data_IF_101945084923
#
_entry.id   IF_101945084923
#
_cell.length_a   1.000
_cell.length_b   1.000
_cell.length_c   1.000
_cell.angle_alpha   90.00
_cell.angle_beta   90.00
_cell.angle_gamma   90.00
#
_symmetry.space_group_name_H-M   'P 1'
#
loop_
_entity.id
_entity.type
_entity.pdbx_description
1 polymer ?
#
# COMPACT_ATOMS: atom_id res chain seq x y z
N UNK A 1 39.78 25.04 -13.20
CA UNK A 1 39.15 23.82 -13.04
C UNK A 1 38.21 23.53 -13.31
N UNK A 2 38.30 22.22 -14.39
CA UNK A 2 37.47 21.57 -15.09
C UNK A 2 36.06 21.04 -14.47
N UNK A 3 35.29 21.92 -15.18
CA UNK A 3 33.78 21.81 -14.74
C UNK A 3 33.62 20.50 -15.11
N UNK A 4 33.59 19.20 -14.71
CA UNK A 4 33.06 17.83 -15.23
C UNK A 4 31.20 18.05 -15.42
N UNK A 5 31.13 18.11 -16.97
CA UNK A 5 29.81 18.03 -16.93
C UNK A 5 29.24 16.67 -16.71
N UNK A 6 28.65 16.50 -16.18
CA UNK A 6 28.05 15.54 -15.47
C UNK A 6 26.59 15.37 -16.18
N UNK A 7 26.59 14.49 -17.51
CA UNK A 7 25.40 14.31 -18.52
C UNK A 7 24.63 13.07 -17.16
N UNK A 8 23.53 13.09 -17.29
CA UNK A 8 22.43 12.48 -16.73
C UNK A 8 22.18 11.39 -17.94
N UNK A 9 22.22 10.25 -17.34
CA UNK A 9 21.82 8.79 -18.38
C UNK A 9 20.97 8.89 -19.00
N UNK A 10 20.48 8.83 -20.16
CA UNK A 10 19.21 8.28 -21.34
C UNK A 10 18.49 7.33 -20.34
N UNK A 11 17.13 7.32 -20.62
CA UNK A 11 16.21 6.30 -20.31
C UNK A 11 16.36 4.88 -20.79
N UNK A 12 16.92 4.71 -21.77
CA UNK A 12 17.07 3.59 -22.72
C UNK A 12 18.49 3.33 -21.90
N UNK A 13 19.95 4.12 -21.58
CA UNK A 13 21.03 3.92 -21.01
C UNK A 13 20.18 2.87 -19.65
N UNK A 14 19.48 3.92 -19.46
CA UNK A 14 19.06 2.90 -17.71
C UNK A 14 18.49 1.83 -17.89
N UNK A 15 17.35 1.54 -18.64
CA UNK A 15 16.51 0.39 -19.74
C UNK A 15 17.84 -0.84 -19.75
N UNK A 16 18.69 -0.80 -20.39
CA UNK A 16 19.63 -1.46 -20.58
C UNK A 16 20.67 -1.76 -19.30
N UNK A 17 21.05 -1.05 -18.74
CA UNK A 17 21.71 -1.29 -17.47
C UNK A 17 20.69 -1.92 -16.39
N UNK A 18 19.33 -1.42 -16.56
CA UNK A 18 18.48 -2.36 -15.30
C UNK A 18 18.38 -4.10 -15.96
N UNK A 19 18.01 -4.15 -17.42
CA UNK A 19 18.36 -5.52 -18.08
C UNK A 19 19.35 -6.33 -17.63
N UNK A 20 20.59 -5.64 -17.69
CA UNK A 20 21.90 -6.32 -17.67
C UNK A 20 22.23 -6.79 -16.29
N UNK A 21 21.30 -5.93 -15.63
CA UNK A 21 21.45 -6.45 -14.04
C UNK A 21 20.85 -7.41 -13.22
N UNK A 22 19.44 -7.20 -14.00
CA UNK A 22 18.60 -8.42 -13.78
C UNK A 22 18.72 -9.65 -14.50
N UNK A 23 19.53 -9.69 -15.60
CA UNK A 23 19.77 -10.98 -16.00
C UNK A 23 21.28 -11.58 -15.41
N UNK A 24 22.27 -10.93 -14.58
CA UNK A 24 23.15 -10.88 -13.91
C UNK A 24 22.70 -11.68 -12.60
N UNK A 25 21.50 -11.44 -12.34
CA UNK A 25 21.29 -11.59 -10.88
C UNK A 25 20.42 -12.96 -10.98
N UNK A 26 19.76 -13.10 -12.16
CA UNK A 26 19.33 -14.04 -12.75
C UNK A 26 20.16 -15.49 -12.82
N UNK A 27 21.22 -15.23 -13.62
CA UNK A 27 22.35 -16.48 -13.60
C UNK A 27 23.09 -16.63 -12.65
N UNK A 28 23.02 -16.21 -11.18
CA UNK A 28 22.98 -16.63 -9.95
C UNK A 28 22.32 -17.17 -8.96
N UNK A 29 21.03 -17.49 -9.67
CA UNK A 29 20.16 -18.00 -8.83
C UNK A 29 18.91 -16.96 -8.21
N UNK A 30 19.17 -15.36 -8.23
CA UNK A 30 18.55 -14.41 -7.39
C UNK A 30 17.45 -14.21 -7.60
N UNK A 31 16.09 -14.60 -7.11
CA UNK A 31 14.86 -13.82 -7.81
C UNK A 31 14.23 -12.36 -7.46
N UNK A 32 13.94 -11.48 -8.34
CA UNK A 32 14.39 -10.47 -8.57
C UNK A 32 12.45 -10.04 -8.49
N UNK A 33 12.27 -8.70 -7.73
CA UNK A 33 10.82 -8.88 -8.11
C UNK A 33 10.78 -7.02 -8.91
N UNK A 34 11.02 -6.91 -10.19
CA UNK A 34 11.21 -5.44 -10.86
C UNK A 34 10.00 -4.96 -10.64
N UNK A 35 9.72 -3.55 -10.58
CA UNK A 35 8.96 -2.76 -10.84
C UNK A 35 8.48 -2.23 -12.38
N UNK A 36 7.42 -2.67 -12.39
CA UNK A 36 6.98 -2.24 -14.60
C UNK A 36 5.83 -1.57 -14.24
N UNK A 37 6.07 -0.70 -14.81
CA UNK A 37 5.40 0.51 -15.37
C UNK A 37 4.93 0.28 -16.57
N UNK A 38 3.56 0.28 -16.39
CA UNK A 38 2.49 0.10 -18.16
C UNK A 38 1.94 1.13 -18.03
N UNK A 39 2.64 2.34 -19.25
CA UNK A 39 1.93 3.29 -19.29
C UNK A 39 2.26 4.42 -19.01
N UNK A 40 1.56 5.87 -19.02
CA UNK A 40 1.96 7.29 -18.05
C UNK A 40 1.45 6.88 -16.96
N UNK A 41 0.80 6.41 -16.57
CA UNK A 41 0.50 6.70 -15.12
C UNK A 41 0.63 5.71 -14.47
N UNK A 42 1.70 5.74 -13.00
CA UNK A 42 2.07 4.98 -12.08
C UNK A 42 1.75 4.02 -11.49
N UNK A 43 0.69 4.58 -10.80
CA UNK A 43 -0.42 4.03 -10.27
C UNK A 43 -1.96 4.20 -10.30
N UNK A 44 -2.33 3.22 -10.56
CA UNK A 44 -4.12 3.43 -11.44
C UNK A 44 -5.61 3.11 -10.03
N UNK A 45 -4.83 2.13 -9.56
CA UNK A 45 -5.65 1.94 -7.95
C UNK A 45 -5.79 3.16 -7.63
N UNK A 46 -6.79 2.72 -6.11
CA UNK A 46 -6.77 3.90 -5.44
C UNK A 46 -5.81 3.99 -4.47
N UNK A 47 -5.35 2.80 -3.76
CA UNK A 47 -3.92 2.71 -3.23
C UNK A 47 -2.81 3.50 -3.08
N UNK A 48 -2.19 3.20 -4.77
CA UNK A 48 -1.74 3.24 -5.45
C UNK A 48 -1.48 4.74 -5.48
N UNK A 49 -2.45 5.59 -6.18
CA UNK A 49 -2.47 6.65 -6.51
C UNK A 49 -2.87 7.58 -5.04
N UNK A 50 -3.40 7.40 -4.24
CA UNK A 50 -3.92 7.28 -2.76
C UNK A 50 -2.12 7.23 -1.48
N UNK A 51 -1.60 6.56 -2.10
CA UNK A 51 -0.25 6.81 -1.33
C UNK A 51 0.77 7.98 -2.12
N UNK A 52 1.07 7.79 -3.61
CA UNK A 52 1.64 8.38 -4.73
C UNK A 52 1.35 10.18 -4.16
N UNK A 53 -0.10 10.70 -4.05
CA UNK A 53 -0.34 12.18 -3.54
C UNK A 53 -0.35 12.11 -2.04
N UNK A 54 0.09 11.07 -1.15
CA UNK A 54 0.31 11.87 0.30
C UNK A 54 1.65 12.03 0.36
N UNK A 55 2.54 11.23 -0.68
CA UNK A 55 4.22 11.58 -0.66
C UNK A 55 3.89 13.26 -1.15
N UNK A 56 3.63 13.53 -1.90
CA UNK A 56 3.43 14.22 -2.90
C UNK A 56 3.10 15.60 -2.04
N UNK A 57 2.19 15.36 -1.13
CA UNK A 57 1.87 16.75 -0.19
C UNK A 57 2.75 17.22 0.35
N UNK A 58 3.78 16.61 0.62
CA UNK A 58 4.80 16.60 1.44
C UNK A 58 5.95 17.44 1.16
N UNK A 59 5.89 18.65 1.61
CA UNK A 59 5.83 19.69 0.83
C UNK A 59 7.79 19.74 0.69
N UNK A 60 8.80 19.09 2.01
CA UNK A 60 9.80 18.95 1.55
C UNK A 60 10.32 17.77 0.22
N UNK A 61 9.48 16.94 -0.19
CA UNK A 61 9.89 16.12 -1.41
C UNK A 61 9.54 16.38 -2.81
N UNK A 62 8.82 17.61 -3.56
CA UNK A 62 8.23 18.25 -4.60
C UNK A 62 9.35 18.30 -5.42
N UNK A 63 10.07 18.94 -4.88
CA UNK A 63 10.95 19.35 -6.19
C UNK A 63 12.02 18.14 -6.30
N UNK A 64 12.16 16.99 -5.47
CA UNK A 64 12.85 16.05 -5.85
C UNK A 64 12.08 14.94 -6.53
N UNK A 65 10.95 14.53 -6.48
CA UNK A 65 10.26 13.46 -6.50
C UNK A 65 10.23 13.80 -8.33
N UNK A 66 10.28 14.68 -9.29
CA UNK A 66 10.15 14.49 -10.76
C UNK A 66 11.36 13.31 -11.38
N UNK A 67 12.43 14.04 -10.83
CA UNK A 67 13.39 12.31 -11.01
C UNK A 67 13.03 11.41 -10.64
N UNK A 68 12.74 11.02 -10.01
CA UNK A 68 12.16 9.35 -9.21
C UNK A 68 11.10 9.16 -10.43
N UNK A 69 9.77 9.38 -10.70
CA UNK A 69 8.80 9.39 -11.55
C UNK A 69 9.57 9.07 -12.88
N UNK A 70 10.63 10.00 -13.27
CA UNK A 70 11.48 9.13 -14.32
C UNK A 70 12.50 7.64 -14.55
N UNK A 71 12.99 7.63 -13.08
CA UNK A 71 13.80 6.55 -12.54
C UNK A 71 12.62 5.16 -12.48
N UNK A 72 11.68 5.17 -11.88
CA UNK A 72 10.80 4.30 -12.18
C UNK A 72 10.00 3.85 -12.90
N UNK A 73 9.67 4.80 -14.10
CA UNK A 73 9.32 4.68 -15.54
C UNK A 73 10.18 4.03 -16.68
N UNK A 74 11.97 4.29 -16.25
CA UNK A 74 12.73 3.61 -16.70
C UNK A 74 12.83 2.28 -16.10
N UNK A 75 11.81 1.84 -15.60
CA UNK A 75 12.21 0.07 -15.16
C UNK A 75 13.49 -0.06 -14.11
N UNK A 76 13.82 1.24 -13.47
CA UNK A 76 15.23 0.91 -13.04
C UNK A 76 15.39 0.46 -11.31
N UNK A 77 13.84 0.20 -10.88
CA UNK A 77 13.71 -0.29 -9.60
C UNK A 77 13.41 -2.27 -9.95
N UNK A 78 14.83 -2.75 -9.99
CA UNK A 78 14.75 -4.16 -10.31
C UNK A 78 14.66 -4.76 -9.90
N UNK A 79 14.70 -4.56 -7.90
CA UNK A 79 14.05 -5.58 -7.36
C UNK A 79 13.45 -4.36 -5.88
N UNK A 80 12.05 -4.80 -5.77
CA UNK A 80 11.65 -3.97 -4.75
C UNK A 80 10.66 -5.27 -3.84
N UNK A 81 11.36 -5.11 -2.24
CA UNK A 81 10.25 -6.05 -1.87
C UNK A 81 9.96 -5.48 -0.51
N UNK A 82 8.00 -5.69 0.05
CA UNK A 82 7.27 -5.18 0.88
C UNK A 82 7.99 -5.85 2.08
N UNK A 83 8.07 -5.46 3.47
CA UNK A 83 7.74 -6.21 4.44
C UNK A 83 7.47 -5.20 5.52
N UNK A 84 6.86 -5.86 6.84
CA UNK A 84 6.10 -5.27 7.64
C UNK A 84 7.65 -4.42 8.46
N UNK A 85 6.80 -2.79 8.24
CA UNK A 85 7.47 -1.48 8.13
C UNK A 85 9.07 -1.03 8.03
N UNK A 86 9.12 -2.29 6.23
CA UNK A 86 10.81 -1.68 5.59
C UNK A 86 10.34 -2.00 3.88
N UNK A 87 10.72 -1.42 3.28
CA UNK A 87 11.14 -1.68 2.21
C UNK A 87 12.19 -1.88 1.58
N UNK A 88 12.79 -2.80 1.35
CA UNK A 88 14.29 -3.04 0.65
C UNK A 88 14.39 -3.15 -0.99
N UNK A 89 15.27 -2.09 -1.62
CA UNK A 89 14.90 -2.46 -2.89
C UNK A 89 16.11 -2.09 -3.56
N UNK A 90 16.86 -2.46 -4.77
CA UNK A 90 17.77 -2.11 -5.66
C UNK A 90 17.29 -1.44 -6.75
N UNK A 91 17.82 -0.22 -7.37
CA UNK A 91 17.77 0.77 -7.94
C UNK A 91 19.28 0.85 -9.14
N UNK A 92 18.82 0.67 -10.12
CA UNK A 92 19.96 0.28 -11.07
C UNK A 92 19.73 2.05 -11.39
N UNK A 93 21.24 2.62 -10.94
CA UNK A 93 21.11 3.89 -11.91
C UNK A 93 22.58 4.51 -12.82
N UNK A 94 23.68 5.27 -12.67
CA UNK A 94 24.64 5.35 -13.54
C UNK A 94 25.47 4.65 -13.56
N UNK A 95 25.95 3.50 -12.14
CA UNK A 95 27.38 3.10 -11.90
C UNK A 95 26.92 1.77 -11.77
N UNK A 96 27.40 0.68 -12.59
CA UNK A 96 27.18 -0.41 -12.92
C UNK A 96 26.74 -1.80 -11.77
N UNK A 97 26.90 -1.16 -10.61
CA UNK A 97 26.54 -1.70 -9.00
C UNK A 97 24.84 -1.17 -9.11
N UNK A 98 23.77 -2.02 -9.04
CA UNK A 98 22.91 -0.73 -8.15
C UNK A 98 23.03 -0.71 -7.30
N UNK A 99 22.33 0.69 -6.73
CA UNK A 99 22.16 0.80 -5.18
C UNK A 99 20.74 0.67 -4.35
N UNK A 100 21.59 0.10 -3.17
CA UNK A 100 20.61 -0.40 -2.07
C UNK A 100 19.75 0.71 -1.69
N UNK A 101 18.33 0.42 -1.28
CA UNK A 101 17.94 1.64 -0.73
C UNK A 101 16.95 1.11 0.25
N UNK A 102 16.49 1.97 1.47
CA UNK A 102 16.30 1.07 2.51
C UNK A 102 14.81 2.35 2.64
N UNK A 103 13.53 1.54 2.99
CA UNK A 103 12.56 2.49 3.43
C UNK A 103 12.25 2.04 4.44
N UNK A 104 12.13 2.81 5.90
CA UNK A 104 11.24 2.40 6.76
C UNK A 104 10.03 3.07 7.37
N UNK A 105 9.09 2.54 7.65
CA UNK A 105 7.78 3.24 8.21
C UNK A 105 7.49 2.27 8.89
N UNK A 106 7.13 3.38 10.38
CA UNK A 106 7.05 3.05 11.62
C UNK A 106 5.54 2.69 11.49
N UNK A 107 5.05 1.21 12.28
CA UNK A 107 3.93 0.32 12.12
C UNK A 107 2.57 1.37 12.63
N UNK A 108 1.96 0.71 12.32
CA UNK A 108 0.35 1.85 13.09
C UNK A 108 0.62 0.93 14.50
N UNK A 109 0.13 2.32 15.77
CA UNK A 109 -0.11 2.28 16.87
C UNK A 109 -1.22 1.07 17.24
N UNK A 110 -1.22 0.16 18.09
CA UNK A 110 -2.48 -0.42 18.72
C UNK A 110 -3.69 0.01 18.99
N UNK A 111 -3.65 1.18 19.54
CA UNK A 111 -4.49 2.29 20.05
C UNK A 111 -5.60 2.75 18.86
N UNK A 112 -4.45 3.13 17.28
CA UNK A 112 -5.19 3.50 16.21
C UNK A 112 -5.41 2.46 15.39
N UNK A 113 -5.05 1.57 15.73
CA UNK A 113 -5.55 0.08 15.02
C UNK A 113 -6.88 -0.10 15.48
N UNK A 114 -6.96 -0.08 16.68
CA UNK A 114 -8.26 -0.70 17.56
C UNK A 114 -9.59 0.37 16.84
N UNK A 115 -9.40 2.05 17.18
CA UNK A 115 -10.43 2.57 16.49
C UNK A 115 -10.70 2.54 15.20
N UNK A 116 -9.93 2.13 14.29
CA UNK A 116 -10.12 1.60 12.70
C UNK A 116 -11.05 0.38 12.70
N UNK A 117 -10.27 -0.62 13.57
CA UNK A 117 -11.43 -2.05 13.20
C UNK A 117 -12.72 -1.44 13.81
N UNK A 118 -12.69 -1.00 15.02
CA UNK A 118 -14.15 -0.15 15.24
C UNK A 118 -15.47 0.56 14.24
N UNK A 119 -14.31 1.03 13.74
CA UNK A 119 -15.31 2.00 12.48
C UNK A 119 -15.60 1.19 11.40
N UNK A 120 -14.81 -0.12 10.82
CA UNK A 120 -15.15 -1.00 10.08
C UNK A 120 -16.06 -2.29 10.58
N UNK A 121 -16.15 -2.20 11.89
CA UNK A 121 -16.96 -3.47 12.47
C UNK A 121 -18.99 -2.61 12.27
N UNK A 122 -18.98 -1.72 11.90
CA UNK A 122 -20.22 -1.02 11.60
C UNK A 122 -20.66 -0.88 9.80
N UNK A 123 -19.39 -1.47 9.11
CA UNK A 123 -19.81 -1.26 7.61
C UNK A 123 -19.22 -2.52 6.97
N UNK A 124 -19.69 -3.23 7.07
CA UNK A 124 -19.04 -4.74 6.31
C UNK A 124 -18.62 -5.10 5.01
N UNK A 125 -19.70 -4.28 4.32
CA UNK A 125 -19.49 -3.75 2.92
C UNK A 125 -18.34 -2.86 2.86
N UNK A 126 -17.80 -2.65 3.57
CA UNK A 126 -16.48 -1.69 3.42
C UNK A 126 -15.21 -2.77 3.24
N UNK A 127 -15.51 -3.60 4.10
CA UNK A 127 -14.33 -4.55 4.35
C UNK A 127 -14.16 -5.40 3.23
N UNK A 128 -15.40 -5.88 2.47
CA UNK A 128 -14.78 -6.78 1.28
C UNK A 128 -14.70 -5.66 0.24
N UNK A 129 -14.90 -4.57 0.21
CA UNK A 129 -14.34 -3.95 -0.73
C UNK A 129 -12.72 -3.15 -0.40
N UNK A 130 -12.68 -3.21 0.56
CA UNK A 130 -10.79 -3.14 0.74
C UNK A 130 -10.10 -4.25 0.57
N UNK A 131 -11.16 -5.35 0.82
CA UNK A 131 -10.25 -7.25 0.22
C UNK A 131 -9.80 -7.07 -1.47
N UNK A 132 -10.95 -6.71 -1.72
CA UNK A 132 -11.16 -6.45 -3.31
C UNK A 132 -10.25 -5.55 -3.93
N UNK A 133 -9.10 -4.68 -3.28
CA UNK A 133 -8.43 -3.61 -3.65
C UNK A 133 -9.30 -2.82 -4.47
N UNK A 134 -10.56 -2.01 -3.44
CA UNK A 134 -11.38 -1.29 -3.75
C UNK A 134 -11.25 -0.16 -3.08
N UNK A 135 -10.87 1.08 -2.54
CA UNK A 135 -11.15 1.81 -1.25
C UNK A 135 -12.49 2.36 -1.24
N UNK A 136 -13.34 2.28 0.16
CA UNK A 136 -14.81 2.72 0.06
C UNK A 136 -14.48 4.31 0.44
N UNK A 137 -14.99 5.26 -0.14
CA UNK A 137 -15.74 6.65 -0.30
C UNK A 137 -16.27 6.90 1.59
N UNK A 138 -16.64 6.21 2.13
CA UNK A 138 -16.90 5.98 3.56
C UNK A 138 -15.95 5.80 4.13
N UNK A 139 -14.96 5.58 3.96
CA UNK A 139 -13.16 4.97 4.87
C UNK A 139 -12.52 6.31 4.51
N UNK A 140 -12.66 6.98 3.34
CA UNK A 140 -11.50 7.63 3.07
C UNK A 140 -11.03 8.98 4.22
N UNK A 141 -11.94 9.62 4.63
CA UNK A 141 -11.58 10.40 5.43
C UNK A 141 -10.74 9.52 6.78
N UNK A 142 -11.46 8.33 7.37
CA UNK A 142 -10.63 8.10 8.44
C UNK A 142 -9.37 7.57 8.30
N UNK A 143 -8.96 7.05 6.89
CA UNK A 143 -7.80 6.58 6.35
C UNK A 143 -6.89 7.32 5.97
N UNK A 144 -7.06 9.12 5.32
CA UNK A 144 -6.37 9.97 5.19
C UNK A 144 -6.37 11.05 6.15
N UNK A 145 -6.76 11.32 6.97
CA UNK A 145 -6.85 12.15 7.92
C UNK A 145 -5.54 12.01 9.16
N UNK A 146 -4.93 12.61 9.41
CA UNK A 146 -3.37 12.98 10.05
C UNK A 146 -3.33 11.70 10.98
N UNK A 147 -4.09 10.98 11.44
CA UNK A 147 -4.05 9.81 12.46
C UNK A 147 -4.45 8.57 11.95
N UNK A 148 -4.36 8.42 10.29
CA UNK A 148 -5.20 7.33 9.60
C UNK A 148 -4.08 6.46 9.17
N UNK A 149 -4.39 5.92 8.34
CA UNK A 149 -3.76 4.43 8.03
C UNK A 149 -2.20 4.74 7.28
N UNK A 150 -2.22 6.34 6.38
CA UNK A 150 -0.87 6.51 6.07
C UNK A 150 0.18 7.20 6.75
N UNK A 151 1.32 6.85 6.27
CA UNK A 151 2.40 6.89 7.70
C UNK A 151 2.55 8.31 7.02
N UNK A 152 2.76 9.70 8.23
CA UNK A 152 3.18 10.82 8.32
C UNK A 152 4.33 11.29 8.11
N UNK A 153 5.47 12.46 7.27
CA UNK A 153 6.61 12.74 7.29
C UNK A 153 7.42 12.12 8.16
N UNK A 154 7.06 12.37 9.54
CA UNK A 154 8.31 11.77 10.82
C UNK A 154 8.04 10.46 10.78
N UNK A 155 7.52 9.07 10.30
CA UNK A 155 6.92 8.14 10.25
C UNK A 155 7.87 7.27 9.13
N UNK A 156 8.67 8.15 8.35
CA UNK A 156 9.17 7.54 7.18
C UNK A 156 10.33 7.76 7.23
N UNK A 157 11.58 6.73 6.94
CA UNK A 157 12.93 7.43 7.22
C UNK A 157 13.56 6.61 6.21
N UNK A 158 14.85 7.04 5.58
CA UNK A 158 15.23 6.60 3.93
C UNK A 158 16.75 6.12 4.40
N UNK A 159 16.91 5.55 3.94
CA UNK A 159 18.96 5.05 3.16
C UNK A 159 18.95 4.62 1.88
N UNK A 160 19.96 5.37 1.53
CA UNK A 160 20.61 5.04 -0.15
C UNK A 160 21.75 5.15 0.29
N UNK A 161 22.53 3.72 -0.52
CA UNK A 161 23.79 3.71 -0.58
C UNK A 161 24.33 4.53 -1.97
N UNK A 162 23.73 5.49 -2.08
CA UNK A 162 23.92 6.80 -3.53
C UNK A 162 24.81 7.60 -2.86
N UNK A 163 25.76 8.66 -3.47
CA UNK A 163 26.65 9.63 -2.88
C UNK A 163 25.85 10.84 -2.76
N UNK A 164 24.71 10.93 -3.25
CA UNK A 164 23.62 11.93 -2.28
C UNK A 164 23.53 12.52 -1.39
N UNK A 165 24.05 13.57 -0.73
CA UNK A 165 23.84 14.27 0.77
C UNK A 165 22.26 14.32 0.93
N UNK A 166 21.33 14.38 0.08
CA UNK A 166 20.04 14.98 -0.04
C UNK A 166 19.46 13.48 0.81
N UNK A 167 18.51 13.65 2.23
CA UNK A 167 17.61 12.87 2.79
C UNK A 167 16.85 11.85 1.60
N UNK A 168 16.02 12.28 0.80
CA UNK A 168 15.59 12.14 -0.30
C UNK A 168 15.78 12.25 -2.11
N UNK A 169 16.82 10.92 -1.76
CA UNK A 169 17.55 11.05 -3.80
C UNK A 169 16.38 10.93 -4.50
N UNK A 170 16.60 10.72 -6.17
CA UNK A 170 15.73 10.29 -7.05
C UNK A 170 16.01 8.77 -6.92
N UNK A 171 16.73 8.38 -6.59
CA UNK A 171 16.19 6.88 -5.89
C UNK A 171 15.55 6.26 -5.00
N UNK A 172 15.70 7.37 -3.91
CA UNK A 172 14.54 6.63 -2.57
C UNK A 172 13.25 7.23 -3.42
N UNK A 173 13.45 8.14 -4.16
CA UNK A 173 11.80 8.99 -4.42
C UNK A 173 11.66 7.58 -5.77
N UNK A 174 11.99 6.97 -6.32
CA UNK A 174 11.26 5.95 -7.46
C UNK A 174 11.03 4.67 -6.72
N UNK A 175 11.64 4.53 -5.55
CA UNK A 175 11.31 3.17 -4.66
C UNK A 175 9.96 3.83 -4.14
N UNK A 176 9.86 5.27 -3.67
CA UNK A 176 8.40 5.51 -3.33
C UNK A 176 7.35 5.34 -4.32
N UNK A 177 7.75 6.02 -5.50
CA UNK A 177 6.58 5.77 -6.51
C UNK A 177 6.08 4.31 -6.86
N UNK A 178 7.29 3.28 -6.84
CA UNK A 178 7.63 1.80 -6.99
C UNK A 178 6.60 0.74 -6.27
N UNK A 179 6.59 1.99 -4.50
CA UNK A 179 6.00 0.88 -3.87
C UNK A 179 4.21 1.07 -4.10
N UNK A 180 3.70 2.65 -4.99
CA UNK A 180 2.24 2.68 -4.82
C UNK A 180 1.94 1.83 -6.06
N UNK A 181 3.15 1.24 -7.20
CA UNK A 181 3.08 0.67 -8.09
C UNK A 181 2.51 -0.76 -7.71
N UNK A 182 3.48 -1.33 -6.62
CA UNK A 182 2.99 -2.53 -5.95
C UNK A 182 2.12 -2.64 -5.55
N UNK A 183 1.58 -1.55 -4.98
CA UNK A 183 -0.26 -1.53 -4.17
C UNK A 183 -1.38 -1.70 -5.75
N UNK A 184 -1.11 -1.44 -6.98
CA UNK A 184 -1.90 -1.95 -8.02
C UNK A 184 -2.40 -3.63 -7.68
N UNK A 185 -1.09 -3.95 -7.99
CA UNK A 185 -0.68 -5.29 -7.91
C UNK A 185 -1.25 -6.32 -6.87
N UNK A 186 -1.12 -5.54 -5.56
CA UNK A 186 -1.40 -6.05 -4.97
C UNK A 186 -1.38 -5.11 -3.55
N UNK A 187 -2.80 -4.75 -2.85
CA UNK A 187 -3.28 -3.73 -1.98
C UNK A 187 -2.81 -4.61 -0.62
N UNK A 188 -2.78 -5.51 -0.25
CA UNK A 188 -2.76 -6.20 1.02
C UNK A 188 -0.77 -5.78 1.53
N UNK A 189 -0.03 -5.36 0.46
CA UNK A 189 1.12 -4.67 0.46
C UNK A 189 1.07 -3.31 1.61
N UNK A 190 0.04 -3.16 1.65
CA UNK A 190 -0.23 -1.33 1.87
C UNK A 190 0.00 -1.84 3.50
N UNK A 191 -1.51 -3.03 3.66
CA UNK A 191 -1.39 -3.35 5.28
C UNK A 191 -0.58 -4.28 5.83
N UNK A 192 0.52 -5.10 5.02
CA UNK A 192 1.99 -5.54 5.77
C UNK A 192 2.79 -4.21 5.86
N UNK A 193 3.26 -3.70 4.99
CA UNK A 193 3.79 -2.26 5.38
C UNK A 193 3.51 -1.35 6.19
N UNK A 194 2.26 -1.53 6.51
CA UNK A 194 1.91 -1.06 7.98
C UNK A 194 1.54 -1.55 9.19
N UNK A 195 2.24 -3.05 9.28
CA UNK A 195 2.28 -3.80 9.98
C UNK A 195 0.84 -4.36 10.93
N UNK A 196 -0.19 -4.29 9.39
CA UNK A 196 -1.50 -4.61 10.31
C UNK A 196 -1.52 -6.22 9.34
N UNK A 197 -2.18 -6.96 10.37
CA UNK A 197 -2.61 -8.30 9.72
C UNK A 197 -4.18 -8.31 9.38
N UNK A 198 -4.16 -8.57 8.18
CA UNK A 198 -5.45 -8.35 7.42
C UNK A 198 -6.63 -9.14 8.02
N UNK A 199 -6.21 -10.96 8.56
CA UNK A 199 -6.08 -11.92 8.87
C UNK A 199 -7.25 -11.48 10.12
N UNK A 200 -6.43 -10.43 10.95
CA UNK A 200 -6.90 -10.55 12.54
C UNK A 200 -8.22 -9.06 11.60
N UNK A 201 -8.18 -8.32 11.20
CA UNK A 201 -8.62 -7.51 10.93
C UNK A 201 -10.54 -8.08 10.46
N UNK A 202 -10.13 -9.15 9.42
CA UNK A 202 -11.52 -9.64 8.66
C UNK A 202 -11.93 -10.21 9.53
N UNK A 203 -11.43 -11.49 10.66
CA UNK A 203 -12.06 -12.01 11.27
C UNK A 203 -12.79 -11.24 12.32
N UNK A 204 -12.45 -10.27 12.91
CA UNK A 204 -12.55 -9.47 13.81
C UNK A 204 -14.43 -8.74 13.48
N UNK A 205 -13.69 -8.30 12.59
CA UNK A 205 -15.05 -8.03 11.97
C UNK A 205 -16.16 -8.44 11.45
N UNK A 206 -16.41 -10.07 11.38
CA UNK A 206 -17.02 -11.18 11.08
C UNK A 206 -17.81 -11.31 12.33
N UNK A 207 -16.85 -11.72 13.22
CA UNK A 207 -16.81 -12.21 14.57
C UNK A 207 -18.10 -11.54 14.97
N UNK A 208 -17.39 -10.14 15.37
CA UNK A 208 -18.79 -8.77 15.48
C UNK A 208 -19.66 -8.34 14.72
N UNK A 209 -19.84 -8.79 13.14
CA UNK A 209 -21.11 -8.57 12.89
C UNK A 209 -22.11 -9.73 13.28
N UNK A 210 -21.46 -10.51 13.44
CA UNK A 210 -22.95 -12.00 13.98
C UNK A 210 -23.14 -11.88 14.83
N UNK A 211 -22.10 -11.35 15.75
CA UNK A 211 -22.34 -10.99 17.79
C UNK A 211 -23.25 -9.81 17.10
N UNK A 212 -23.65 -8.65 16.63
CA UNK A 212 -24.47 -7.78 16.63
C UNK A 212 -26.16 -8.44 15.45
N UNK A 213 -25.70 -9.42 14.50
CA UNK A 213 -27.00 -9.56 14.10
C UNK A 213 -27.87 -10.38 15.35
N UNK A 214 -26.71 -11.46 16.25
CA UNK A 214 -26.82 -11.94 17.21
C UNK A 214 -28.20 -11.40 18.39
N UNK A 215 -27.29 -9.62 18.59
CA UNK A 215 -27.65 -9.30 19.52
C UNK A 215 -29.34 -8.76 19.78
N UNK A 216 -29.53 -8.84 18.00
CA UNK A 216 -30.58 -8.34 17.62
C UNK A 216 -31.80 -9.21 17.32
N UNK A 217 -31.29 -10.48 17.26
CA UNK A 217 -31.82 -11.42 16.90
C UNK A 217 -33.15 -11.82 18.08
N UNK A 218 -33.26 -10.91 19.38
CA UNK A 218 -34.57 -11.43 20.37
C UNK A 218 -35.26 -9.67 20.08
N UNK A 219 -35.10 -9.01 19.65
CA UNK A 219 -35.83 -7.52 19.15
C UNK A 219 -36.93 -7.91 18.66
N UNK A 220 -37.96 -8.23 19.28
CA UNK A 220 -39.25 -7.94 18.63
C UNK A 220 -39.35 -6.83 17.43
N UNK A 221 -39.84 -6.67 16.02
CA UNK A 221 -40.28 -5.80 15.81
C UNK A 221 -41.53 -5.94 15.01
N UNK A 222 -42.29 -4.84 14.73
CA UNK A 222 -43.69 -4.76 14.40
C UNK A 222 -44.08 -5.30 13.23
N UNK A 223 -43.16 -6.02 12.74
CA UNK A 223 -42.94 -6.64 11.10
C UNK A 223 -42.39 -8.44 11.59
N UNK A 224 -42.40 -8.65 12.53
CA UNK A 224 -42.57 -10.06 12.78
C UNK A 224 -43.55 -10.60 13.56
N UNK A 225 -43.75 -12.01 12.86
CA UNK A 225 -44.55 -12.82 13.30
C UNK A 225 -44.55 -13.26 14.60
N UNK A 226 -45.63 -13.50 15.55
CA UNK A 226 -45.46 -14.30 16.56
C UNK A 226 -45.48 -15.87 16.38
N UNK A 227 -44.76 -16.44 16.74
CA UNK A 227 -44.64 -17.56 16.56
C UNK A 227 -45.72 -18.55 17.00
N UNK A 228 -46.99 -17.99 17.07
CA UNK A 228 -48.41 -18.41 17.74
C UNK A 228 -49.11 -18.19 16.19
N UNK A 229 -48.90 -16.79 15.98
CA UNK A 229 -49.48 -16.40 14.43
C UNK A 229 -49.44 -17.14 13.20
N UNK A 230 -47.97 -17.68 13.12
CA UNK A 230 -47.37 -18.83 12.40
C UNK A 230 -48.28 -19.79 11.58
N UNK A 231 -48.61 -20.57 13.12
CA UNK A 231 -49.41 -21.89 12.93
C UNK A 231 -50.46 -21.43 12.04
N UNK A 232 -51.21 -20.21 12.34
CA UNK A 232 -52.25 -19.62 12.02
C UNK A 232 -52.56 -19.33 10.32
N UNK A 233 -51.35 -18.60 9.84
CA UNK A 233 -51.14 -18.23 8.64
C UNK A 233 -50.57 -19.46 7.77
N UNK A 234 -50.13 -20.46 8.02
CA UNK A 234 -49.78 -21.99 7.13
C UNK A 234 -50.75 -23.20 7.60
N UNK A 235 -51.18 -22.70 8.91
CA UNK A 235 -51.91 -24.28 8.86
C UNK A 235 -51.26 -25.16 8.80
N UNK A 236 -50.04 -25.23 9.66
CA UNK A 236 -49.24 -26.46 10.18
C UNK A 236 -49.63 -27.03 11.24
N UNK A 237 -50.20 -28.33 11.04
CA UNK A 237 -50.08 -28.82 12.23
C UNK A 237 -48.88 -29.04 13.04
N UNK A 238 -48.20 -28.36 13.91
CA UNK A 238 -47.10 -28.59 14.68
C UNK A 238 -47.70 -29.54 15.70
N UNK A 239 -47.51 -31.25 15.84
CA UNK A 239 -47.86 -32.10 16.73
C UNK A 239 -46.49 -32.32 17.38
#
# INVERSE_FOLDING_TARGET
MSFVHYSQPTLLELQKKAQASTEKAGKKGRAMHPVVIQGRTIAKSYWGKAWCDTIESYADYSSRLDRGKRYVRGGTVIDLQIKKGVVKALVQGRRVRPYKVTIEIQPISQTRLNKIKKVCEKRITDIEALMNGDFPEDLQELFLNKEGLFPGPRQISFDCSCPDWARLCKHVAAVLYGIGAMFDENPFLFFELRGIDVNSLVSEALVNHVDQMLSHAHVHTKRMIDDKDISDIFQLDVK
#
